data_IF_953787312182
#
_entry.id   IF_953787312182
#
_cell.length_a   1.000
_cell.length_b   1.000
_cell.length_c   1.000
_cell.angle_alpha   90.00
_cell.angle_beta   90.00
_cell.angle_gamma   90.00
#
_symmetry.space_group_name_H-M   'P 1'
#
loop_
_entity.id
_entity.type
_entity.pdbx_description
1 polymer ?
#
# COMPACT_ATOMS: atom_id res chain seq x y z
N UNK A 1 -36.22 -33.94 33.37
CA UNK A 1 -35.51 -34.30 32.29
C UNK A 1 -34.60 -33.11 32.03
N UNK A 2 -33.67 -32.48 32.46
CA UNK A 2 -33.16 -31.18 32.54
C UNK A 2 -32.20 -31.02 30.85
N UNK A 3 -32.38 -30.16 30.12
CA UNK A 3 -31.93 -29.82 29.28
C UNK A 3 -30.33 -29.29 29.14
N UNK A 4 -29.13 -29.88 28.89
CA UNK A 4 -28.14 -28.86 29.24
C UNK A 4 -28.09 -28.01 28.47
N UNK A 5 -27.79 -26.23 28.91
CA UNK A 5 -28.11 -24.97 28.66
C UNK A 5 -26.00 -25.52 28.06
N UNK A 6 -25.78 -25.91 26.50
CA UNK A 6 -24.56 -25.41 26.00
C UNK A 6 -24.11 -24.39 25.15
N UNK A 7 -23.75 -23.28 26.37
CA UNK A 7 -23.32 -21.77 26.28
C UNK A 7 -21.86 -21.95 24.95
N UNK A 8 -22.53 -21.92 23.89
CA UNK A 8 -22.22 -21.20 23.10
C UNK A 8 -21.72 -19.89 22.46
N UNK A 9 -19.98 -19.71 22.71
CA UNK A 9 -19.32 -18.53 22.97
C UNK A 9 -20.07 -17.42 21.71
N UNK A 10 -19.84 -16.56 22.72
CA UNK A 10 -20.07 -15.09 21.65
C UNK A 10 -19.58 -14.96 20.92
N UNK A 11 -19.96 -14.68 19.78
CA UNK A 11 -19.66 -13.76 18.42
C UNK A 11 -18.17 -13.65 18.03
N UNK A 12 -17.69 -14.81 18.00
CA UNK A 12 -16.60 -14.58 17.08
C UNK A 12 -16.58 -14.10 16.01
N UNK A 13 -17.37 -13.27 15.41
CA UNK A 13 -16.63 -12.34 14.37
C UNK A 13 -15.84 -12.83 13.55
N UNK A 14 -15.48 -13.59 12.23
CA UNK A 14 -14.68 -14.25 11.78
C UNK A 14 -13.37 -13.51 11.56
N UNK A 15 -12.19 -13.13 12.61
CA UNK A 15 -11.28 -12.89 11.59
C UNK A 15 -10.79 -12.78 10.14
N UNK A 16 -10.84 -11.42 10.02
CA UNK A 16 -10.95 -11.57 8.36
C UNK A 16 -9.89 -12.57 8.04
N UNK A 17 -10.45 -13.95 7.36
CA UNK A 17 -9.43 -14.22 6.56
C UNK A 17 -9.14 -14.01 5.30
N UNK A 18 -7.46 -13.72 5.43
CA UNK A 18 -6.97 -13.43 4.59
C UNK A 18 -6.98 -13.96 3.27
N UNK A 19 -7.86 -14.37 2.83
CA UNK A 19 -8.36 -15.19 1.34
C UNK A 19 -7.00 -14.73 0.43
N UNK A 20 -6.23 -15.74 0.27
CA UNK A 20 -5.29 -15.61 -1.08
C UNK A 20 -5.94 -14.79 -1.83
N UNK A 21 -5.91 -13.27 -2.81
CA UNK A 21 -6.67 -12.77 -3.43
C UNK A 21 -6.32 -13.29 -4.58
N UNK A 22 -6.43 -13.42 -6.03
CA UNK A 22 -6.23 -13.51 -7.19
C UNK A 22 -5.03 -12.90 -7.30
N UNK A 23 -4.09 -13.18 -8.17
CA UNK A 23 -2.50 -12.63 -8.09
C UNK A 23 -2.78 -10.68 -8.77
N UNK A 24 -3.84 -10.84 -9.72
CA UNK A 24 -4.52 -9.79 -10.17
C UNK A 24 -4.93 -8.94 -9.23
N UNK A 25 -5.76 -8.88 -8.54
CA UNK A 25 -6.34 -8.56 -6.96
C UNK A 25 -5.17 -7.77 -6.35
N UNK A 26 -4.24 -8.38 -5.89
CA UNK A 26 -2.85 -8.17 -5.11
C UNK A 26 -2.28 -6.90 -5.78
N UNK A 27 -2.19 -7.36 -7.15
CA UNK A 27 -1.74 -6.52 -8.16
C UNK A 27 -2.24 -5.26 -7.96
N UNK A 28 -3.52 -5.42 -8.38
CA UNK A 28 -4.48 -3.91 -8.18
C UNK A 28 -4.41 -3.15 -7.39
N UNK A 29 -4.46 -3.81 -6.36
CA UNK A 29 -4.32 -3.22 -4.62
C UNK A 29 -3.06 -2.93 -4.03
N UNK A 30 -1.99 -3.31 -5.09
CA UNK A 30 -0.64 -2.63 -4.91
C UNK A 30 -0.88 -1.34 -5.58
N UNK A 31 -1.38 -1.27 -6.71
CA UNK A 31 -0.99 0.04 -7.49
C UNK A 31 -2.04 1.31 -7.04
N UNK A 32 -3.07 0.93 -6.45
CA UNK A 32 -3.88 1.29 -5.56
C UNK A 32 -2.80 2.19 -4.43
N UNK A 33 -2.47 1.13 -3.64
CA UNK A 33 -1.66 1.60 -2.34
C UNK A 33 -0.35 2.14 -3.17
N UNK A 34 0.30 1.61 -4.29
CA UNK A 34 1.43 2.98 -4.75
C UNK A 34 1.12 4.55 -4.97
N UNK A 35 0.12 4.32 -5.23
CA UNK A 35 -0.38 5.90 -6.10
C UNK A 35 -1.10 6.13 -4.95
N UNK A 36 -1.68 6.04 -3.34
CA UNK A 36 -1.85 7.05 -2.54
C UNK A 36 -0.72 7.43 -1.67
N UNK A 37 0.41 6.38 -2.04
CA UNK A 37 1.71 6.94 -1.33
C UNK A 37 2.39 8.22 -1.95
N UNK A 38 2.13 7.98 -3.34
CA UNK A 38 2.94 9.03 -4.53
C UNK A 38 2.12 10.30 -4.40
N UNK A 39 0.79 10.43 -4.00
CA UNK A 39 0.00 11.19 -3.58
C UNK A 39 0.10 12.39 -2.58
N UNK A 40 0.15 11.33 -1.16
CA UNK A 40 0.45 11.69 -0.24
C UNK A 40 2.48 12.40 -0.04
N UNK A 41 3.40 11.86 -0.76
CA UNK A 41 4.50 12.19 -0.74
C UNK A 41 4.59 13.65 -1.47
N UNK A 42 3.76 13.91 -2.74
CA UNK A 42 4.10 15.15 -3.32
C UNK A 42 2.75 16.21 -3.05
N UNK A 43 1.94 15.85 -2.03
CA UNK A 43 1.12 16.92 -1.18
C UNK A 43 1.62 17.15 -0.28
N UNK A 44 2.54 17.01 0.20
CA UNK A 44 3.57 17.36 1.53
C UNK A 44 4.14 18.74 0.95
N UNK A 45 3.77 19.85 1.65
CA UNK A 45 4.12 21.24 1.56
C UNK A 45 6.23 21.40 2.00
N UNK A 46 6.67 20.83 2.72
CA UNK A 46 7.80 20.91 3.75
C UNK A 46 8.79 21.35 2.35
N UNK A 47 9.57 22.77 2.62
CA UNK A 47 11.04 22.93 1.26
C UNK A 47 11.79 21.94 1.80
N UNK A 48 12.11 21.26 2.82
CA UNK A 48 13.17 20.55 3.26
C UNK A 48 13.14 19.44 1.76
N UNK A 49 11.67 18.74 1.77
CA UNK A 49 11.61 17.77 0.68
C UNK A 49 11.21 17.84 -0.93
N UNK A 50 11.19 19.21 -1.13
CA UNK A 50 11.21 19.09 -2.50
C UNK A 50 12.15 18.83 -3.85
N UNK A 51 13.47 18.76 -3.40
CA UNK A 51 14.58 17.43 -4.07
C UNK A 51 13.92 16.16 -3.98
N UNK A 52 13.45 15.33 -2.72
CA UNK A 52 12.49 14.22 -3.00
C UNK A 52 11.45 14.10 -3.88
N UNK A 53 10.62 14.89 -3.67
CA UNK A 53 9.44 15.46 -4.60
C UNK A 53 9.87 15.16 -5.98
N UNK A 54 11.14 16.22 -6.34
CA UNK A 54 11.48 16.21 -7.89
C UNK A 54 12.13 15.03 -8.22
N UNK A 55 12.73 14.01 -7.62
CA UNK A 55 13.56 12.97 -7.73
C UNK A 55 11.97 12.00 -7.85
N UNK A 56 10.50 12.12 -7.27
CA UNK A 56 9.36 11.51 -7.27
C UNK A 56 8.96 11.61 -8.82
N UNK A 57 9.04 12.85 -8.67
CA UNK A 57 7.90 13.01 -10.51
C UNK A 57 8.82 12.66 -11.39
N UNK A 58 10.18 13.06 -11.27
CA UNK A 58 10.98 12.39 -12.32
C UNK A 58 11.13 10.43 -12.65
N UNK A 59 10.97 10.19 -11.69
CA UNK A 59 10.06 8.41 -11.58
C UNK A 59 9.20 7.99 -12.21
N UNK A 60 7.69 9.16 -12.24
CA UNK A 60 6.57 9.18 -12.64
C UNK A 60 6.93 9.23 -14.04
N UNK A 61 7.45 10.23 -14.28
CA UNK A 61 7.75 10.32 -15.78
C UNK A 61 8.30 9.53 -16.50
N UNK A 62 9.23 8.42 -15.78
CA UNK A 62 9.61 6.94 -16.58
C UNK A 62 8.79 5.77 -16.41
N UNK A 63 7.79 6.11 -15.66
CA UNK A 63 7.18 4.53 -15.25
C UNK A 63 5.50 5.31 -15.34
N UNK A 64 5.17 5.66 -16.63
CA UNK A 64 3.85 5.97 -16.73
C UNK A 64 2.96 5.27 -16.99
N UNK A 65 1.81 5.16 -15.76
CA UNK A 65 0.58 4.62 -15.81
C UNK A 65 1.06 2.73 -14.77
N UNK A 66 2.54 3.20 -14.26
CA UNK A 66 2.79 1.98 -13.16
C UNK A 66 3.24 2.78 -11.60
N UNK A 67 2.57 3.29 -11.18
CA UNK A 67 2.88 3.76 -9.85
C UNK A 67 3.60 2.85 -8.77
N UNK A 68 3.69 2.17 -8.79
CA UNK A 68 4.13 0.59 -8.25
C UNK A 68 5.87 0.87 -8.48
N UNK A 69 6.12 0.19 -10.38
CA UNK A 69 7.64 1.05 -10.63
C UNK A 69 7.97 2.05 -10.35
N UNK A 70 7.01 3.29 -10.82
CA UNK A 70 7.87 4.33 -9.98
C UNK A 70 8.37 4.48 -8.51
N UNK A 71 7.61 4.49 -8.04
CA UNK A 71 7.87 4.30 -6.47
C UNK A 71 8.98 3.29 -6.23
N UNK A 72 8.81 1.89 -6.10
CA UNK A 72 9.62 1.23 -6.36
C UNK A 72 11.42 1.66 -7.19
N UNK A 73 11.40 1.79 -7.54
CA UNK A 73 12.69 2.97 -8.09
C UNK A 73 13.36 4.39 -7.36
N UNK A 74 12.08 5.16 -6.80
CA UNK A 74 12.17 6.35 -6.30
C UNK A 74 13.24 5.45 -5.00
N UNK A 75 12.72 4.70 -4.07
CA UNK A 75 12.81 3.74 -2.92
C UNK A 75 14.51 3.49 -3.28
N UNK A 76 14.64 2.39 -4.01
CA UNK A 76 15.73 1.94 -4.77
C UNK A 76 16.92 3.11 -4.84
N UNK A 77 16.31 4.26 -5.72
CA UNK A 77 17.52 5.56 -5.99
C UNK A 77 17.72 6.39 -4.58
N UNK A 78 17.24 5.88 -3.53
CA UNK A 78 17.25 6.89 -2.32
C UNK A 78 17.71 5.67 -1.36
N UNK A 79 17.96 4.57 -1.47
CA UNK A 79 18.69 3.56 -0.83
C UNK A 79 19.89 3.39 -1.07
N UNK A 80 20.66 3.81 -2.50
CA UNK A 80 21.80 3.47 -2.71
C UNK A 80 22.30 5.15 -3.32
N UNK A 81 21.58 5.86 -2.31
CA UNK A 81 22.32 7.37 -2.40
C UNK A 81 22.46 7.50 -0.92
N UNK A 82 23.60 6.52 0.07
CA UNK A 82 24.09 6.77 1.34
C UNK A 82 25.27 7.42 0.90
#
# INVERSE_FOLDING_TARGET
>A
MSEPLESEDPLVEPEPVLVPGDDRDTLAALREQAQEIIDEVLGGTEPSGEHLRAKLRSSIARHPGFPELALLEHLMNRASGS
#
